data_IF_573926222742
#
_entry.id   IF_573926222742
#
_cell.length_a   1.000
_cell.length_b   1.000
_cell.length_c   1.000
_cell.angle_alpha   90.00
_cell.angle_beta   90.00
_cell.angle_gamma   90.00
#
_symmetry.space_group_name_H-M   'P 1'
#
loop_
_entity.id
_entity.type
_entity.pdbx_description
1 polymer ?
#
# COMPACT_ATOMS: atom_id res chain seq x y z
N UNK A 1 -15.63 24.19 0.47
CA UNK A 1 -15.28 22.60 1.07
C UNK A 1 -14.18 21.98 0.19
N UNK A 2 -13.10 22.00 0.47
CA UNK A 2 -11.93 21.11 0.16
C UNK A 2 -12.25 19.25 0.40
N UNK A 3 -12.84 18.66 -0.55
CA UNK A 3 -13.16 17.38 0.01
C UNK A 3 -11.45 16.56 0.33
N UNK A 4 -11.48 15.89 1.29
CA UNK A 4 -10.64 15.02 2.24
C UNK A 4 -9.83 14.65 1.29
N UNK A 5 -8.45 15.03 0.66
CA UNK A 5 -8.01 13.87 -0.59
C UNK A 5 -7.38 12.73 0.31
N UNK A 6 -7.75 11.73 -0.55
CA UNK A 6 -7.55 10.34 0.21
C UNK A 6 -6.32 9.80 -1.37
N UNK A 7 -5.46 9.01 -1.26
CA UNK A 7 -4.74 8.28 -1.85
C UNK A 7 -6.00 7.67 -2.92
N UNK A 8 -5.33 7.44 -4.06
CA UNK A 8 -6.22 6.92 -5.03
C UNK A 8 -5.48 6.25 -6.10
N UNK A 9 -6.04 4.89 -6.65
CA UNK A 9 -4.69 5.16 -8.57
C UNK A 9 -3.74 4.02 -7.91
N UNK A 10 -3.16 3.25 -9.28
CA UNK A 10 -2.13 2.08 -9.26
C UNK A 10 -0.59 3.13 -8.83
N UNK A 11 -0.11 2.45 -7.97
CA UNK A 11 1.37 2.86 -7.58
C UNK A 11 2.30 1.39 -8.30
N UNK A 12 2.99 1.66 -8.41
CA UNK A 12 4.36 0.69 -8.66
C UNK A 12 6.02 0.95 -8.34
N UNK A 13 5.79 -0.21 -7.33
CA UNK A 13 6.94 -0.10 -6.30
C UNK A 13 7.58 -1.61 -6.47
N UNK A 14 8.29 -1.73 -5.01
CA UNK A 14 8.65 -2.82 -4.84
C UNK A 14 8.31 -3.27 -3.14
N UNK A 15 8.56 -4.54 -2.48
CA UNK A 15 8.33 -5.11 -1.63
C UNK A 15 8.90 -5.80 -1.18
N UNK A 16 9.67 -6.15 -0.13
CA UNK A 16 10.28 -7.39 0.22
C UNK A 16 9.85 -8.63 0.22
N UNK A 17 9.80 -9.75 0.12
CA UNK A 17 8.92 -10.79 0.90
C UNK A 17 10.27 -11.86 0.38
N UNK A 18 10.40 -13.08 1.65
CA UNK A 18 11.66 -14.25 0.96
C UNK A 18 12.53 -13.56 1.20
N UNK A 19 12.60 -12.59 1.79
CA UNK A 19 14.20 -12.13 1.79
C UNK A 19 14.50 -11.07 0.14
N UNK A 20 13.80 -10.95 -0.52
CA UNK A 20 14.13 -10.43 -1.87
C UNK A 20 12.82 -9.18 -2.35
N UNK A 21 13.49 -8.12 -3.10
CA UNK A 21 12.60 -7.13 -3.05
C UNK A 21 12.29 -7.43 -4.36
N UNK A 22 10.60 -7.50 -4.54
CA UNK A 22 10.03 -8.01 -5.51
C UNK A 22 9.14 -6.61 -6.36
N UNK A 23 8.65 -6.79 -7.49
CA UNK A 23 8.15 -5.54 -7.96
C UNK A 23 6.61 -6.03 -7.64
N UNK A 24 5.94 -4.65 -7.12
CA UNK A 24 4.88 -4.56 -6.89
C UNK A 24 3.99 -3.78 -7.30
N UNK A 25 2.78 -3.89 -7.73
CA UNK A 25 1.60 -2.82 -7.94
C UNK A 25 0.83 -2.98 -6.74
N UNK A 26 0.46 -1.48 -6.33
CA UNK A 26 -0.53 -1.53 -5.34
C UNK A 26 -1.59 -0.64 -5.62
N UNK A 27 -2.50 -0.65 -5.73
CA UNK A 27 -4.14 0.01 -5.82
C UNK A 27 -4.62 0.36 -4.69
N UNK A 28 -5.18 1.58 -4.15
CA UNK A 28 -5.62 2.42 -3.61
C UNK A 28 -7.09 3.04 -3.98
N UNK A 29 -8.22 2.72 -3.38
CA UNK A 29 -9.08 3.43 -3.68
C UNK A 29 -10.32 3.37 -2.39
N UNK A 30 -11.26 4.40 -2.49
CA UNK A 30 -12.24 4.92 -0.87
C UNK A 30 -13.56 3.93 -1.55
N UNK A 31 -13.68 3.52 -0.57
CA UNK A 31 -15.30 2.99 -0.71
C UNK A 31 -16.29 3.52 -0.08
N UNK A 32 -17.54 3.69 -0.10
CA UNK A 32 -18.47 4.65 -0.50
C UNK A 32 -18.73 4.89 1.19
N UNK A 33 -18.01 4.58 2.36
CA UNK A 33 -18.19 5.14 3.57
C UNK A 33 -16.75 5.97 3.86
N UNK A 34 -16.21 6.07 2.89
CA UNK A 34 -14.90 7.09 2.98
C UNK A 34 -13.51 6.09 3.53
N UNK A 35 -13.37 4.67 3.56
CA UNK A 35 -12.37 4.25 3.86
C UNK A 35 -11.85 3.95 2.99
N UNK A 36 -10.31 3.76 3.37
CA UNK A 36 -9.23 3.51 2.23
C UNK A 36 -9.39 2.29 2.23
N UNK A 37 -9.47 1.72 1.03
CA UNK A 37 -9.22 -0.11 0.86
C UNK A 37 -7.80 -0.23 -0.63
N UNK A 38 -7.88 -0.99 -0.41
CA UNK A 38 -7.13 -1.64 -1.99
C UNK A 38 -6.67 -2.66 -2.12
N UNK A 39 -5.56 -3.20 -2.99
CA UNK A 39 -5.48 -4.60 -3.72
C UNK A 39 -4.17 -4.41 -3.92
N UNK A 40 -3.04 -5.55 -3.75
CA UNK A 40 -1.72 -5.90 -4.51
C UNK A 40 -1.49 -6.90 -4.88
N UNK A 41 -0.32 -6.65 -5.97
CA UNK A 41 -0.37 -7.59 -6.68
C UNK A 41 1.45 -7.64 -6.83
N UNK A 42 2.01 -9.27 -6.42
CA UNK A 42 3.59 -8.90 -6.62
C UNK A 42 4.48 -10.39 -7.43
N UNK A 43 4.94 -10.28 -7.55
CA UNK A 43 5.99 -11.74 -8.46
C UNK A 43 6.44 -12.25 -7.33
N UNK A 44 6.30 -13.33 -6.52
CA UNK A 44 6.93 -14.42 -5.63
C UNK A 44 7.55 -15.42 -6.79
N UNK A 45 8.51 -15.89 -7.03
CA UNK A 45 9.52 -16.83 -7.81
C UNK A 45 8.34 -17.14 -8.66
N UNK A 46 8.25 -16.15 -9.65
CA UNK A 46 7.56 -16.11 -11.08
C UNK A 46 5.73 -16.37 -11.09
N UNK A 47 5.28 -16.50 -9.59
CA UNK A 47 3.97 -16.56 -9.47
C UNK A 47 3.38 -15.09 -9.04
N UNK A 48 2.15 -14.93 -9.39
CA UNK A 48 1.43 -13.78 -9.18
C UNK A 48 0.80 -14.24 -7.56
N UNK A 49 0.96 -12.76 -6.51
CA UNK A 49 0.69 -13.09 -5.75
C UNK A 49 -0.55 -11.83 -5.44
N UNK A 50 -1.71 -12.04 -5.44
CA UNK A 50 -2.67 -11.21 -4.97
C UNK A 50 -2.79 -11.14 -3.45
N UNK A 51 -3.47 -10.04 -2.98
CA UNK A 51 -3.59 -9.60 -1.69
C UNK A 51 -4.77 -8.41 -1.65
N UNK A 52 -5.29 -8.48 -0.70
CA UNK A 52 -6.43 -6.80 -0.34
C UNK A 52 -5.37 -6.06 0.73
N UNK A 53 -5.87 -5.41 0.94
CA UNK A 53 -5.43 -3.57 2.14
C UNK A 53 -6.44 -3.42 2.63
N UNK A 54 -6.59 -3.49 3.91
CA UNK A 54 -8.19 -2.76 4.64
C UNK A 54 -7.33 -1.94 5.25
N UNK A 55 -7.98 0.17 5.55
CA UNK A 55 -7.58 0.65 6.02
C UNK A 55 -8.20 0.44 7.86
N UNK A 56 -6.88 0.74 9.32
CA UNK A 56 -7.03 0.53 10.16
C UNK A 56 -6.93 1.89 11.16
N UNK A 57 -6.79 2.90 10.24
CA UNK A 57 -6.60 4.10 11.20
C UNK A 57 -5.28 4.76 10.08
N UNK A 58 -5.30 6.11 11.10
CA UNK A 58 -4.20 6.83 11.02
C UNK A 58 -3.17 7.05 11.48
N UNK A 59 -2.22 8.28 11.79
CA UNK A 59 -1.14 8.62 13.01
C UNK A 59 -1.72 9.70 13.76
N UNK A 60 -3.43 10.02 13.14
CA UNK A 60 -3.59 11.13 14.20
C UNK A 60 -3.12 12.82 14.11
N UNK A 61 -2.40 12.81 12.88
CA UNK A 61 -1.53 14.41 12.93
C UNK A 61 -2.52 15.10 12.09
N UNK A 62 -3.55 14.92 11.73
CA UNK A 62 -4.28 15.55 10.63
C UNK A 62 -4.23 16.11 9.52
N UNK A 63 -2.74 15.34 8.99
CA UNK A 63 -2.15 15.78 7.46
C UNK A 63 -2.37 14.70 6.64
N UNK A 64 -3.36 13.44 7.35
CA UNK A 64 -4.01 12.11 6.21
C UNK A 64 -2.94 11.62 5.43
N UNK A 65 -1.47 11.44 5.59
CA UNK A 65 -0.35 11.09 5.00
C UNK A 65 0.28 9.70 5.52
N UNK A 66 0.03 10.01 6.64
CA UNK A 66 0.19 8.05 7.36
C UNK A 66 -1.04 7.19 7.12
N UNK A 67 -0.78 5.84 6.72
CA UNK A 67 -1.98 5.21 6.88
C UNK A 67 -1.65 3.95 7.08
N UNK A 68 -2.47 3.68 7.74
CA UNK A 68 -2.06 1.90 8.62
C UNK A 68 -3.23 1.17 7.47
N UNK A 69 -2.79 0.00 7.46
CA UNK A 69 -3.72 -1.06 6.54
C UNK A 69 -2.94 -2.63 7.69
N UNK A 70 -4.44 -3.41 6.90
CA UNK A 70 -4.31 -4.85 7.47
C UNK A 70 -4.13 -5.24 6.06
N UNK A 71 -2.85 -6.05 5.59
CA UNK A 71 -3.02 -6.27 4.38
C UNK A 71 -3.29 -8.17 4.48
N UNK A 72 -3.38 -8.79 3.51
CA UNK A 72 -3.69 -9.96 3.94
C UNK A 72 -3.62 -10.84 2.09
N UNK A 73 -2.96 -11.79 2.48
CA UNK A 73 -2.99 -12.66 0.93
C UNK A 73 -2.54 -14.19 1.38
N UNK A 74 -2.43 -15.12 -0.16
CA UNK A 74 -2.29 -16.49 0.42
C UNK A 74 -1.22 -16.69 1.48
N UNK A 75 -0.67 -16.14 2.21
CA UNK A 75 0.72 -16.41 2.54
C UNK A 75 0.01 -15.88 4.55
N UNK A 76 -0.51 -15.08 4.30
CA UNK A 76 -1.06 -14.27 6.19
C UNK A 76 -1.98 -13.53 5.72
N UNK A 77 -1.36 -12.60 6.88
CA UNK A 77 -1.83 -11.21 6.69
C UNK A 77 -0.98 -10.61 7.91
N UNK A 78 -1.16 -9.35 8.20
CA UNK A 78 -0.12 -8.31 9.20
C UNK A 78 -0.23 -7.14 9.27
N UNK A 79 0.25 -6.21 9.42
CA UNK A 79 0.18 -4.60 9.37
C UNK A 79 0.95 -4.00 8.26
N UNK A 80 0.41 -3.12 7.27
CA UNK A 80 1.46 -2.37 7.01
C UNK A 80 0.88 -0.83 7.19
N UNK A 81 2.20 0.11 7.20
CA UNK A 81 2.32 1.58 7.51
C UNK A 81 3.14 1.94 6.37
N UNK A 82 1.97 3.27 5.66
CA UNK A 82 2.51 3.81 4.55
C UNK A 82 2.74 5.65 5.30
N UNK A 83 3.84 6.25 4.86
CA UNK A 83 3.59 7.43 4.33
C UNK A 83 3.84 7.91 3.02
N UNK A 84 2.81 8.66 2.43
CA UNK A 84 1.87 9.55 1.40
C UNK A 84 2.84 10.75 1.52
N UNK A 85 3.57 11.02 0.22
CA UNK A 85 3.61 12.39 -0.38
C UNK A 85 3.17 13.37 -0.22
N UNK A 86 2.98 14.61 0.17
CA UNK A 86 1.78 15.65 -0.01
C UNK A 86 0.99 15.61 -0.82
N UNK A 87 1.26 14.95 -2.64
CA UNK A 87 0.39 15.58 -3.51
C UNK A 87 -0.19 14.02 -3.64
N UNK A 88 0.60 12.75 -3.51
CA UNK A 88 0.28 11.09 -3.00
C UNK A 88 0.71 10.96 -4.64
N UNK A 89 1.87 11.04 -4.95
CA UNK A 89 2.46 10.78 -6.17
C UNK A 89 3.34 9.82 -5.61
N UNK A 90 3.65 9.60 -4.13
CA UNK A 90 4.48 8.57 -4.00
C UNK A 90 4.52 8.09 -2.44
N UNK A 91 4.52 6.42 -2.23
CA UNK A 91 4.53 5.98 -0.80
C UNK A 91 5.57 5.82 -0.14
N UNK A 92 6.09 5.94 1.18
CA UNK A 92 6.91 5.15 1.63
C UNK A 92 6.38 3.74 2.70
N UNK A 93 6.74 2.83 2.65
CA UNK A 93 5.84 2.02 3.45
C UNK A 93 6.82 0.50 4.31
N UNK A 94 6.17 0.31 5.24
CA UNK A 94 7.02 -1.30 6.18
C UNK A 94 5.98 -1.76 6.83
N UNK A 95 6.13 -3.12 6.44
CA UNK A 95 4.91 -4.16 6.89
C UNK A 95 5.57 -4.96 7.76
N UNK A 96 4.47 -5.93 8.53
CA UNK A 96 5.18 -6.55 9.14
C UNK A 96 3.72 -8.12 8.93
N UNK A 97 3.92 -9.27 9.08
CA UNK A 97 3.24 -10.63 9.30
C UNK A 97 2.90 -10.79 10.80
N UNK A 98 2.85 -10.20 12.22
CA UNK A 98 2.67 -10.77 13.47
C UNK A 98 3.99 -10.36 14.32
N UNK A 99 5.57 -10.39 13.62
CA UNK A 99 7.10 -10.11 14.06
C UNK A 99 7.18 -8.55 14.36
N UNK A 100 8.29 -8.81 15.25
CA UNK A 100 8.78 -6.95 15.43
C UNK A 100 9.53 -6.49 14.39
N UNK A 101 9.92 -7.15 13.23
CA UNK A 101 10.48 -7.04 11.79
C UNK A 101 9.72 -5.94 11.02
N UNK A 102 10.20 -5.42 10.44
CA UNK A 102 9.26 -4.53 9.84
C UNK A 102 10.22 -4.70 8.31
N UNK A 103 9.55 -4.76 6.78
CA UNK A 103 10.05 -4.97 5.73
C UNK A 103 9.64 -3.71 4.80
N UNK A 104 10.52 -3.70 4.14
CA UNK A 104 10.25 -2.23 3.47
C UNK A 104 8.88 -2.58 1.85
N UNK A 105 7.87 -1.71 1.75
CA UNK A 105 7.28 -1.84 0.90
C UNK A 105 6.84 -0.11 -0.16
N UNK A 106 7.50 -0.18 -1.26
CA UNK A 106 7.45 1.45 -1.69
C UNK A 106 6.01 1.38 -2.89
N UNK A 107 5.68 2.24 -3.23
CA UNK A 107 5.54 2.82 -4.64
C UNK A 107 5.12 4.49 -4.79
N UNK A 108 5.42 4.51 -5.95
CA UNK A 108 5.11 5.42 -7.26
C UNK A 108 4.26 5.54 -8.26
N UNK A 109 3.72 6.77 -8.26
CA UNK A 109 2.32 6.36 -9.53
C UNK A 109 2.29 5.21 -10.77
N UNK A 110 2.10 4.44 -10.72
CA UNK A 110 2.47 3.81 -12.28
C UNK A 110 2.35 4.71 -13.27
N UNK A 111 3.78 4.65 -14.28
CA UNK A 111 3.52 5.56 -15.55
C UNK A 111 2.31 5.06 -16.08
N UNK A 112 1.67 6.22 -16.75
CA UNK A 112 0.75 5.94 -17.73
C UNK A 112 1.16 5.57 -18.56
N UNK A 113 1.62 4.79 -19.53
CA UNK A 113 2.17 4.45 -20.97
C UNK A 113 0.70 4.73 -21.71
N UNK A 114 1.04 6.03 -22.13
CA UNK A 114 0.30 6.71 -23.51
C UNK A 114 0.23 5.66 -24.44
N UNK A 115 -0.45 4.62 -24.84
CA UNK A 115 -0.27 4.52 -26.09
C UNK A 115 -0.88 4.98 -26.96
#
# INVERSE_FOLDING_TARGET
MAGERAPSGAYCGQLSSAGVLSDAQTHFETDASGTIIGEYMFSDQGQPVHGELAETGDDGDGSDRTRTFMWRDKYGYGQLVVTFTPDFSEFEGKWNAGGSEFLPWNGRRCNQTIS
#
